data_IF_452624270692
#
_entry.id   IF_452624270692
#
_cell.length_a   1.000
_cell.length_b   1.000
_cell.length_c   1.000
_cell.angle_alpha   90.00
_cell.angle_beta   90.00
_cell.angle_gamma   90.00
#
_symmetry.space_group_name_H-M   'P 1'
#
loop_
_entity.id
_entity.type
_entity.pdbx_description
1 polymer ?
#
# COMPACT_ATOMS: atom_id res chain seq x y z
N UNK A 1 35.87 22.96 -48.65
CA UNK A 1 35.60 22.15 -49.58
C UNK A 1 36.06 20.38 -49.76
N UNK A 2 35.52 19.44 -48.51
CA UNK A 2 35.10 18.34 -48.91
C UNK A 2 34.10 17.51 -47.95
N UNK A 3 33.06 17.44 -48.42
CA UNK A 3 31.61 16.89 -47.73
C UNK A 3 31.74 15.52 -47.02
N UNK A 4 30.76 15.15 -46.23
CA UNK A 4 30.26 14.01 -45.66
C UNK A 4 30.94 12.83 -45.84
N UNK A 5 30.99 12.08 -45.11
CA UNK A 5 30.06 11.03 -45.20
C UNK A 5 29.53 10.35 -42.99
N UNK A 6 29.07 10.32 -42.49
CA UNK A 6 28.66 9.85 -41.28
C UNK A 6 27.49 8.92 -41.65
N UNK A 7 28.06 7.21 -41.71
CA UNK A 7 27.29 6.13 -41.81
C UNK A 7 26.04 5.99 -40.95
N UNK A 8 24.62 6.08 -41.34
CA UNK A 8 23.69 5.60 -40.87
C UNK A 8 23.71 4.54 -39.55
N UNK A 9 22.77 5.56 -38.59
CA UNK A 9 22.32 5.03 -37.70
C UNK A 9 21.34 3.95 -38.26
N UNK A 10 21.45 2.35 -37.63
CA UNK A 10 20.30 1.62 -37.77
C UNK A 10 19.54 2.15 -36.55
N UNK A 11 18.03 2.21 -36.83
CA UNK A 11 17.11 2.67 -35.99
C UNK A 11 16.30 1.60 -35.41
N UNK A 12 16.64 1.38 -33.71
CA UNK A 12 15.88 0.24 -33.22
C UNK A 12 14.52 0.28 -33.26
N UNK A 13 14.16 -0.54 -33.53
CA UNK A 13 12.38 -0.56 -33.85
C UNK A 13 11.90 -0.29 -32.47
N UNK A 14 11.02 0.10 -32.05
CA UNK A 14 10.39 1.05 -31.20
C UNK A 14 9.38 -0.16 -30.81
N UNK A 15 9.26 -0.57 -29.73
CA UNK A 15 7.97 -1.35 -29.31
C UNK A 15 6.63 -0.58 -28.74
N UNK A 16 6.49 0.73 -29.22
CA UNK A 16 5.21 1.54 -29.59
C UNK A 16 5.10 1.97 -30.52
N UNK A 17 3.82 2.08 -31.24
CA UNK A 17 3.28 3.23 -31.90
C UNK A 17 3.36 4.22 -31.63
N UNK A 18 4.13 4.93 -33.47
CA UNK A 18 4.13 6.19 -33.34
C UNK A 18 2.66 6.84 -33.07
N UNK A 19 2.53 7.76 -32.48
CA UNK A 19 1.26 8.91 -31.75
C UNK A 19 1.69 10.27 -32.60
N UNK A 20 0.56 10.84 -33.22
CA UNK A 20 -0.10 11.60 -33.62
C UNK A 20 -0.93 12.57 -32.72
N UNK A 21 -0.73 14.07 -32.71
CA UNK A 21 -1.72 14.79 -32.34
C UNK A 21 -2.40 15.10 -33.14
N UNK A 22 -3.61 15.20 -33.40
CA UNK A 22 -4.61 15.65 -34.53
C UNK A 22 -5.89 16.56 -33.31
N UNK A 23 -6.01 17.78 -34.11
CA UNK A 23 -7.67 17.97 -32.93
C UNK A 23 -7.42 17.95 -31.48
N UNK A 24 -6.66 17.65 -30.92
CA UNK A 24 -6.46 17.65 -29.68
C UNK A 24 -6.65 16.18 -29.38
N UNK A 25 -6.77 15.15 -29.79
CA UNK A 25 -6.89 14.14 -29.64
C UNK A 25 -5.67 12.94 -30.13
N UNK A 26 -5.45 11.86 -29.33
CA UNK A 26 -3.93 10.97 -29.89
C UNK A 26 -4.20 9.94 -30.88
N UNK A 27 -3.81 10.32 -31.97
CA UNK A 27 -4.09 9.37 -33.59
C UNK A 27 -3.04 8.52 -33.58
N UNK A 28 -2.95 7.24 -34.14
CA UNK A 28 -2.07 6.88 -35.17
C UNK A 28 -2.83 6.36 -36.61
N UNK A 29 -1.89 6.27 -37.03
CA UNK A 29 -2.11 5.91 -38.65
C UNK A 29 -2.31 4.38 -39.37
N UNK A 30 -2.82 3.93 -39.56
CA UNK A 30 -2.97 2.41 -40.39
C UNK A 30 -1.44 1.92 -41.02
N UNK A 31 -0.59 2.60 -41.56
CA UNK A 31 0.51 2.84 -41.26
C UNK A 31 1.55 2.39 -40.15
N UNK A 32 1.53 2.93 -39.52
CA UNK A 32 2.61 3.37 -38.07
C UNK A 32 1.85 1.78 -37.97
N UNK A 33 0.75 1.26 -37.25
CA UNK A 33 0.58 -0.03 -36.86
C UNK A 33 1.16 -1.07 -37.81
N UNK A 34 0.57 -0.94 -38.87
CA UNK A 34 1.22 -1.60 -40.03
C UNK A 34 2.77 -1.97 -39.57
N UNK A 35 3.46 -1.21 -39.53
CA UNK A 35 4.87 -1.35 -39.12
C UNK A 35 5.17 -1.90 -38.25
N UNK A 36 4.27 -1.49 -37.05
CA UNK A 36 4.50 -1.85 -35.75
C UNK A 36 4.07 -3.46 -35.32
N UNK A 37 3.44 -3.93 -35.94
CA UNK A 37 3.01 -5.03 -35.84
C UNK A 37 3.80 -5.83 -36.86
N UNK A 38 4.40 -5.57 -37.33
CA UNK A 38 5.13 -6.89 -38.75
C UNK A 38 3.97 -7.24 -39.68
N UNK A 39 3.40 -6.25 -40.28
CA UNK A 39 2.00 -6.77 -40.79
C UNK A 39 1.98 -5.67 -42.36
N UNK A 40 1.55 -6.38 -43.09
CA UNK A 40 1.10 -5.77 -44.74
C UNK A 40 0.09 -4.78 -44.52
N UNK A 41 0.32 -3.58 -44.44
CA UNK A 41 -0.54 -2.17 -45.12
C UNK A 41 -2.09 -2.88 -45.36
N UNK A 42 -2.03 -3.50 -46.50
CA UNK A 42 -3.04 -4.29 -47.23
C UNK A 42 -4.02 -5.04 -46.11
N UNK A 43 -3.33 -5.66 -45.46
CA UNK A 43 -4.20 -6.60 -44.61
C UNK A 43 -4.67 -5.75 -43.83
N UNK A 44 -3.75 -4.39 -43.10
CA UNK A 44 -4.41 -3.61 -41.65
C UNK A 44 -5.38 -2.78 -42.31
N UNK A 45 -5.84 -2.43 -43.53
CA UNK A 45 -7.06 -2.04 -44.34
C UNK A 45 -8.07 -2.73 -44.51
N UNK A 46 -7.65 -4.13 -44.67
CA UNK A 46 -8.58 -5.26 -44.87
C UNK A 46 -9.32 -5.22 -43.46
N UNK A 47 -8.33 -5.39 -42.33
CA UNK A 47 -8.88 -5.41 -41.20
C UNK A 47 -9.66 -4.71 -40.21
N UNK A 48 -9.75 -3.35 -41.11
CA UNK A 48 -10.90 -2.17 -40.47
C UNK A 48 -11.79 -2.07 -41.38
N UNK A 49 -11.83 -2.47 -42.67
CA UNK A 49 -12.70 -2.43 -43.31
C UNK A 49 -14.18 -3.53 -43.10
N UNK A 50 -13.35 -4.55 -42.25
CA UNK A 50 -14.49 -5.60 -41.82
C UNK A 50 -14.98 -5.24 -40.56
N UNK A 51 -14.63 -4.44 -39.80
CA UNK A 51 -14.80 -3.79 -38.84
C UNK A 51 -16.33 -3.05 -38.86
N UNK A 52 -16.43 -2.35 -39.85
CA UNK A 52 -17.72 -1.23 -40.12
C UNK A 52 -19.22 -2.19 -40.14
N UNK A 53 -19.04 -3.46 -40.84
CA UNK A 53 -20.10 -4.64 -40.37
C UNK A 53 -20.38 -5.49 -39.28
N UNK A 54 -19.22 -4.93 -38.07
CA UNK A 54 -19.05 -5.85 -36.43
C UNK A 54 -19.30 -4.67 -35.69
N UNK A 55 -18.56 -3.83 -35.68
CA UNK A 55 -19.09 -2.60 -34.98
C UNK A 55 -20.19 -1.46 -35.09
N UNK A 56 -20.95 -0.86 -34.09
CA UNK A 56 -21.61 0.19 -34.56
C UNK A 56 -21.04 1.32 -35.45
N UNK A 57 -22.12 1.56 -36.06
CA UNK A 57 -21.61 2.91 -37.00
C UNK A 57 -21.13 4.26 -36.37
N UNK A 58 -22.01 4.62 -35.71
CA UNK A 58 -20.98 5.95 -35.06
C UNK A 58 -19.22 5.45 -34.38
N UNK A 59 -19.29 4.33 -33.63
CA UNK A 59 -17.62 3.90 -33.31
C UNK A 59 -17.02 3.71 -34.13
N UNK A 60 -17.64 3.11 -35.26
CA UNK A 60 -16.38 2.52 -36.36
C UNK A 60 -15.96 4.42 -37.39
N UNK A 61 -17.01 5.08 -37.23
CA UNK A 61 -16.82 6.69 -37.99
C UNK A 61 -15.78 7.03 -37.35
N UNK A 62 -16.11 7.71 -35.78
CA UNK A 62 -15.29 8.29 -35.35
C UNK A 62 -13.82 7.83 -34.46
N UNK A 63 -13.93 6.52 -34.68
CA UNK A 63 -12.34 5.70 -34.72
C UNK A 63 -11.68 5.87 -35.70
N UNK A 64 -12.26 4.87 -37.11
CA UNK A 64 -11.94 5.12 -38.19
C UNK A 64 -11.90 5.83 -39.30
N UNK A 65 -11.25 7.50 -39.28
CA UNK A 65 -11.63 8.14 -40.28
C UNK A 65 -10.43 8.13 -41.22
N UNK A 66 -11.04 7.53 -42.44
CA UNK A 66 -10.48 7.20 -43.74
C UNK A 66 -9.17 8.52 -44.21
N UNK A 67 -8.32 8.63 -44.45
CA UNK A 67 -6.83 9.46 -45.13
C UNK A 67 -6.65 9.33 -46.23
N UNK A 68 -5.96 10.40 -47.16
CA UNK A 68 -4.93 9.79 -47.59
C UNK A 68 -3.24 10.42 -47.41
N UNK A 69 -2.58 9.32 -47.72
CA UNK A 69 -1.08 9.57 -47.68
C UNK A 69 -0.03 9.33 -48.68
N UNK A 70 0.89 10.03 -48.68
CA UNK A 70 1.87 10.31 -49.92
C UNK A 70 2.92 9.25 -49.62
N UNK A 71 3.01 8.61 -50.40
CA UNK A 71 4.34 7.33 -50.49
C UNK A 71 4.85 7.78 -51.63
N UNK A 72 6.14 8.21 -51.15
CA UNK A 72 7.26 8.78 -51.99
C UNK A 72 7.97 6.53 -53.10
N UNK A 73 7.67 7.51 -54.37
CA UNK A 73 8.15 6.26 -55.43
C UNK A 73 9.88 6.23 -55.56
N UNK A 74 9.90 7.26 -55.52
CA UNK A 74 11.46 8.33 -55.93
C UNK A 74 11.29 8.84 -57.14
N UNK A 75 12.44 9.55 -57.43
CA UNK A 75 12.41 9.96 -58.72
C UNK A 75 11.25 11.32 -58.86
N UNK A 76 10.76 11.89 -57.50
CA UNK A 76 9.89 13.17 -57.31
C UNK A 76 8.57 12.77 -57.61
N UNK A 77 8.13 11.16 -57.78
CA UNK A 77 6.92 10.66 -57.99
C UNK A 77 6.47 10.33 -56.72
N UNK A 78 5.33 10.93 -56.58
CA UNK A 78 4.05 10.72 -55.46
C UNK A 78 2.83 9.80 -55.63
N UNK A 79 2.76 8.69 -54.78
CA UNK A 79 1.11 8.59 -55.18
C UNK A 79 0.60 8.52 -53.85
N UNK A 80 -0.81 8.88 -53.89
CA UNK A 80 -1.51 8.92 -52.80
C UNK A 80 -2.30 7.54 -52.41
N UNK A 81 -1.83 6.71 -51.33
CA UNK A 81 -2.23 5.41 -51.01
C UNK A 81 -3.29 5.97 -49.94
N UNK A 82 -4.61 5.04 -49.64
CA UNK A 82 -5.40 5.28 -48.86
C UNK A 82 -5.12 4.21 -47.92
N UNK A 83 -5.38 5.42 -46.31
CA UNK A 83 -4.98 4.73 -45.43
C UNK A 83 -6.04 5.71 -44.28
N UNK A 84 -5.70 5.27 -43.12
CA UNK A 84 -6.85 5.29 -41.67
C UNK A 84 -5.91 6.08 -41.04
N UNK A 85 -6.53 7.29 -40.24
CA UNK A 85 -6.22 8.14 -39.23
C UNK A 85 -7.30 7.16 -37.71
N UNK A 86 -6.39 6.99 -37.10
CA UNK A 86 -6.95 5.67 -35.97
C UNK A 86 -6.89 6.34 -34.64
N UNK A 87 -8.10 6.69 -33.72
CA UNK A 87 -7.72 7.12 -32.17
C UNK A 87 -7.24 5.93 -31.35
N UNK A 88 -7.08 6.01 -29.96
CA UNK A 88 -6.81 5.35 -29.03
C UNK A 88 -7.53 4.10 -29.23
N UNK A 89 -8.99 4.41 -29.15
CA UNK A 89 -9.87 3.48 -28.73
C UNK A 89 -10.44 2.51 -29.85
N UNK A 90 -10.22 2.84 -31.12
CA UNK A 90 -10.15 2.00 -32.36
C UNK A 90 -8.91 1.51 -32.55
N UNK A 91 -7.86 1.86 -32.19
CA UNK A 91 -6.39 1.05 -32.11
C UNK A 91 -6.64 -0.33 -31.19
N UNK A 92 -6.73 -0.19 -30.25
CA UNK A 92 -6.90 -1.24 -28.82
C UNK A 92 -7.90 -2.35 -29.68
N UNK A 93 -9.07 -1.59 -30.09
CA UNK A 93 -10.00 -2.83 -31.10
C UNK A 93 -9.78 -3.33 -32.08
N UNK A 94 -9.06 -2.81 -32.81
CA UNK A 94 -8.23 -3.56 -33.79
C UNK A 94 -7.33 -4.23 -33.71
N UNK A 95 -6.49 -4.31 -32.54
CA UNK A 95 -5.43 -5.01 -32.12
C UNK A 95 -5.78 -6.05 -31.07
N UNK A 96 -7.03 -6.45 -30.30
CA UNK A 96 -7.41 -7.24 -30.13
C UNK A 96 -7.74 -8.48 -31.04
N UNK A 97 -8.06 -7.96 -32.32
CA UNK A 97 -8.75 -8.63 -33.40
C UNK A 97 -6.96 -9.70 -34.28
N UNK A 98 -5.93 -9.04 -33.72
CA UNK A 98 -4.60 -9.31 -34.36
C UNK A 98 -4.31 -10.67 -33.45
N UNK A 99 -3.29 -11.47 -34.77
CA UNK A 99 -2.77 -12.53 -33.84
C UNK A 99 -1.52 -12.65 -34.49
N UNK A 100 -0.70 -12.97 -33.37
CA UNK A 100 1.07 -12.91 -33.50
C UNK A 100 1.50 -12.69 -32.43
N UNK A 101 2.99 -12.94 -32.21
CA UNK A 101 4.01 -12.68 -31.04
C UNK A 101 3.86 -11.05 -30.39
N UNK A 102 3.73 -10.43 -31.13
CA UNK A 102 3.99 -8.57 -31.15
C UNK A 102 2.78 -8.38 -30.63
N UNK A 103 1.70 -8.53 -30.68
CA UNK A 103 0.05 -8.63 -30.66
C UNK A 103 -0.24 -8.80 -29.05
N UNK A 104 0.52 -10.34 -29.28
CA UNK A 104 0.19 -10.84 -27.68
C UNK A 104 0.87 -10.09 -27.04
N UNK A 105 2.19 -10.08 -26.82
CA UNK A 105 2.79 -9.11 -26.16
C UNK A 105 2.26 -7.70 -25.14
N UNK A 106 1.49 -7.17 -26.63
CA UNK A 106 0.92 -5.62 -26.25
C UNK A 106 -0.48 -5.96 -25.61
N UNK A 107 -1.15 -7.25 -25.86
CA UNK A 107 -2.25 -7.67 -24.88
C UNK A 107 -1.69 -7.95 -23.45
N UNK A 108 -0.77 -8.70 -23.58
CA UNK A 108 -0.32 -8.72 -21.95
C UNK A 108 0.07 -7.74 -21.24
N UNK A 109 0.76 -6.68 -21.56
CA UNK A 109 1.24 -5.33 -21.46
C UNK A 109 0.38 -4.37 -21.24
N UNK A 110 -1.23 -4.29 -21.67
CA UNK A 110 -2.05 -3.87 -21.99
C UNK A 110 -3.36 -4.10 -20.38
N UNK A 111 -2.94 -5.59 -20.35
CA UNK A 111 -3.42 -6.23 -18.50
C UNK A 111 -2.93 -6.18 -17.98
N UNK A 112 -1.90 -5.96 -17.21
CA UNK A 112 -1.20 -5.70 -16.58
C UNK A 112 -1.15 -4.49 -16.29
N UNK A 113 -1.31 -3.27 -17.18
CA UNK A 113 -1.55 -2.16 -16.75
C UNK A 113 -3.06 -2.02 -16.44
N UNK A 114 -4.02 -2.47 -17.06
CA UNK A 114 -5.40 -2.81 -16.52
C UNK A 114 -5.49 -3.03 -14.89
N UNK A 115 -5.12 -4.62 -14.76
CA UNK A 115 -4.78 -4.55 -13.65
C UNK A 115 -4.22 -4.05 -12.51
N UNK A 116 -2.89 -3.41 -12.58
CA UNK A 116 -2.04 -1.79 -12.20
C UNK A 116 -3.42 -1.02 -11.80
N UNK A 117 -4.05 -0.42 -12.62
CA UNK A 117 -4.89 0.13 -12.14
C UNK A 117 -6.16 -0.21 -11.17
N UNK A 118 -6.75 -1.07 -11.87
CA UNK A 118 -7.77 -1.65 -10.80
C UNK A 118 -7.37 -1.95 -9.53
N UNK A 119 -5.75 -2.15 -9.23
CA UNK A 119 -5.34 -2.40 -7.83
C UNK A 119 -5.29 -1.12 -6.98
N UNK A 120 -5.21 0.04 -7.76
CA UNK A 120 -5.29 1.45 -7.40
C UNK A 120 -6.53 1.53 -6.70
N UNK A 121 -7.33 1.73 -7.50
CA UNK A 121 -8.36 1.79 -6.92
C UNK A 121 -9.15 0.57 -6.28
N UNK A 122 -8.58 -0.66 -5.69
CA UNK A 122 -9.03 -1.73 -5.10
C UNK A 122 -8.51 -0.72 -3.88
N UNK A 123 -7.89 -0.13 -3.79
CA UNK A 123 -7.00 0.22 -2.76
C UNK A 123 -7.97 1.47 -1.55
N UNK A 124 -8.40 0.72 -0.13
CA UNK A 124 -9.48 1.29 0.33
C UNK A 124 -9.60 3.34 0.33
N UNK A 125 -10.34 3.67 -0.40
CA UNK A 125 -10.57 5.36 -0.47
C UNK A 125 -10.62 5.59 1.42
N UNK A 126 -9.53 6.13 1.21
CA UNK A 126 -9.55 6.28 2.79
C UNK A 126 -10.34 7.43 2.77
N UNK A 127 -11.87 6.97 3.76
CA UNK A 127 -12.69 8.13 4.02
C UNK A 127 -12.17 9.44 4.20
N UNK A 128 -12.56 10.41 3.82
CA UNK A 128 -12.28 11.93 4.09
C UNK A 128 -12.01 11.69 5.02
N UNK A 129 -13.81 11.51 6.05
CA UNK A 129 -13.96 11.94 7.06
C UNK A 129 -13.54 11.21 8.41
N UNK A 130 -12.92 10.16 7.62
CA UNK A 130 -12.07 9.25 9.27
C UNK A 130 -10.78 9.89 9.06
N UNK A 131 -9.99 10.26 8.16
CA UNK A 131 -8.98 11.28 8.00
C UNK A 131 -8.50 12.02 8.46
N UNK A 132 -9.94 13.30 8.22
CA UNK A 132 -10.27 14.35 9.16
C UNK A 132 -10.05 14.18 10.86
N UNK A 133 -11.11 12.71 11.24
CA UNK A 133 -11.52 13.05 12.58
C UNK A 133 -10.19 12.65 13.08
N UNK A 134 -9.26 11.85 12.55
CA UNK A 134 -8.03 10.87 12.95
C UNK A 134 -7.02 12.31 13.12
N UNK A 135 -6.59 13.38 11.82
CA UNK A 135 -6.49 14.65 12.44
C UNK A 135 -6.65 15.57 13.86
N UNK A 136 -7.62 16.10 13.79
CA UNK A 136 -8.51 16.15 14.73
C UNK A 136 -8.22 15.91 16.46
N UNK A 137 -8.30 14.85 16.09
CA UNK A 137 -7.79 13.77 17.74
C UNK A 137 -6.50 13.81 17.64
N UNK A 138 -5.11 13.98 16.88
CA UNK A 138 -3.97 13.57 16.31
C UNK A 138 -3.48 15.18 17.74
N UNK A 139 -4.28 16.22 16.99
CA UNK A 139 -4.05 17.86 16.70
C UNK A 139 -4.21 18.13 18.60
N UNK A 140 -5.42 17.48 18.96
CA UNK A 140 -6.09 17.44 20.33
C UNK A 140 -5.08 17.26 21.27
N UNK A 141 -4.67 15.85 20.68
CA UNK A 141 -3.69 14.90 22.15
C UNK A 141 -2.05 16.03 21.55
N UNK A 142 -1.72 16.33 20.87
CA UNK A 142 -0.48 16.50 21.22
C UNK A 142 -0.63 18.26 21.90
N UNK A 143 -1.63 18.71 21.56
CA UNK A 143 -1.98 20.51 22.50
C UNK A 143 -2.30 20.38 23.59
N UNK A 144 -2.65 19.20 24.14
CA UNK A 144 -2.61 18.34 25.42
C UNK A 144 -1.06 17.46 26.26
N UNK A 145 -0.22 17.27 25.62
CA UNK A 145 0.72 16.94 25.80
C UNK A 145 1.57 18.31 26.12
N UNK A 146 1.74 18.78 25.14
CA UNK A 146 2.64 20.58 24.95
C UNK A 146 2.07 21.14 26.33
N UNK A 147 0.77 20.93 27.15
CA UNK A 147 0.59 21.88 28.14
C UNK A 147 0.97 20.51 29.25
N UNK A 148 0.55 19.43 29.24
CA UNK A 148 0.97 18.36 30.52
C UNK A 148 2.27 18.62 30.98
N UNK A 149 3.29 18.98 29.54
CA UNK A 149 4.79 18.97 30.07
C UNK A 149 4.90 19.82 30.47
N UNK A 150 4.51 21.50 29.66
CA UNK A 150 4.40 22.50 30.38
C UNK A 150 4.25 23.00 31.88
N UNK A 151 3.02 22.54 32.00
CA UNK A 151 2.81 22.27 33.65
C UNK A 151 3.49 21.44 34.46
N UNK A 152 3.96 20.38 33.98
CA UNK A 152 4.87 19.63 34.94
C UNK A 152 6.42 20.25 35.05
N UNK A 153 6.82 21.23 33.94
CA UNK A 153 8.29 21.41 34.41
C UNK A 153 8.03 22.92 34.96
N UNK A 154 6.65 23.69 35.11
CA UNK A 154 6.34 24.51 35.91
C UNK A 154 6.33 24.43 37.49
N UNK A 155 5.49 23.26 37.72
CA UNK A 155 5.69 22.94 39.18
C UNK A 155 6.64 22.07 39.86
N UNK A 156 7.64 21.83 39.07
CA UNK A 156 8.93 21.27 39.57
C UNK A 156 10.03 22.28 40.39
N UNK A 157 9.58 22.37 41.50
CA UNK A 157 10.60 23.10 42.27
C UNK A 157 12.26 22.95 41.92
N UNK A 158 12.70 22.25 40.96
CA UNK A 158 13.72 21.92 41.06
C UNK A 158 15.11 22.63 39.84
N UNK A 159 15.82 23.23 40.73
CA UNK A 159 17.12 24.11 40.28
C UNK A 159 17.87 23.83 39.18
N UNK A 160 17.43 22.37 38.64
CA UNK A 160 17.66 22.24 37.08
C UNK A 160 16.87 21.75 36.35
N UNK A 161 15.93 22.43 36.58
CA UNK A 161 14.70 21.39 35.29
C UNK A 161 15.10 21.10 33.58
N UNK A 162 16.30 21.60 33.61
CA UNK A 162 16.72 21.23 32.33
C UNK A 162 17.59 20.55 31.88
N UNK A 163 17.87 19.00 32.82
CA UNK A 163 18.35 18.17 33.00
C UNK A 163 16.99 16.78 34.22
N UNK A 164 15.97 17.42 33.81
CA UNK A 164 14.73 16.64 34.83
C UNK A 164 14.32 15.74 33.88
N UNK A 165 14.10 14.12 34.23
CA UNK A 165 13.74 13.50 32.99
C UNK A 165 11.83 13.62 33.72
N UNK A 166 10.97 13.38 32.92
CA UNK A 166 9.95 13.46 32.99
C UNK A 166 9.13 12.03 32.36
N UNK A 167 8.35 11.58 32.74
CA UNK A 167 7.32 10.19 32.47
C UNK A 167 6.02 11.37 31.65
N UNK A 168 5.79 10.78 30.75
CA UNK A 168 4.49 11.08 30.20
C UNK A 168 3.62 10.26 29.92
N UNK A 169 2.50 10.00 30.42
CA UNK A 169 1.17 8.88 30.16
C UNK A 169 -0.12 9.65 29.49
N UNK A 170 0.17 8.96 28.00
CA UNK A 170 -0.91 9.09 27.19
C UNK A 170 -1.99 8.35 27.51
N UNK A 171 -3.08 7.76 27.90
CA UNK A 171 -4.51 6.81 27.85
C UNK A 171 -5.15 6.95 27.15
N UNK A 172 -5.87 6.65 26.44
CA UNK A 172 -7.51 6.41 25.86
C UNK A 172 -8.42 5.83 26.52
N UNK A 173 -9.62 6.50 27.17
CA UNK A 173 -11.01 6.01 27.55
C UNK A 173 -11.43 5.21 27.14
N UNK A 174 -12.63 4.42 27.46
CA UNK A 174 -12.86 3.12 27.31
C UNK A 174 -13.73 3.30 25.82
N UNK A 175 -13.97 4.55 25.47
CA UNK A 175 -14.67 5.84 24.66
C UNK A 175 -13.89 5.70 23.58
N UNK A 176 -12.55 5.64 23.70
CA UNK A 176 -11.62 6.17 22.54
C UNK A 176 -10.90 7.75 22.61
N UNK A 177 -12.02 8.20 23.22
CA UNK A 177 -10.97 9.53 23.18
C UNK A 177 -9.70 9.25 24.29
N UNK A 178 -8.64 10.76 23.63
CA UNK A 178 -7.74 11.05 24.45
C UNK A 178 -7.93 11.51 25.98
N UNK A 179 -7.39 10.92 26.73
CA UNK A 179 -7.29 10.90 28.48
C UNK A 179 -6.25 12.35 28.50
N UNK A 180 -6.83 12.96 29.54
CA UNK A 180 -5.88 13.81 30.36
C UNK A 180 -4.54 13.27 30.53
N UNK A 181 -3.49 13.87 29.50
CA UNK A 181 -2.29 13.29 29.35
C UNK A 181 -1.53 14.44 30.83
N UNK A 182 -0.83 13.26 31.78
CA UNK A 182 -0.22 13.75 32.85
C UNK A 182 1.22 13.56 32.71
N UNK A 183 2.08 14.43 33.44
CA UNK A 183 3.53 14.43 33.22
C UNK A 183 4.20 14.59 34.78
N UNK A 184 5.34 13.82 34.93
CA UNK A 184 5.56 14.03 36.40
C UNK A 184 7.18 13.94 36.33
N UNK A 185 7.86 14.55 36.72
CA UNK A 185 9.16 14.39 36.72
C UNK A 185 9.62 12.94 37.71
N UNK A 186 10.87 12.51 37.28
CA UNK A 186 11.08 10.99 37.53
C UNK A 186 12.22 11.78 38.22
N UNK A 187 12.34 11.20 39.75
CA UNK A 187 13.32 11.37 40.73
C UNK A 187 15.08 10.79 40.13
N UNK A 188 15.44 11.30 40.41
CA UNK A 188 17.26 10.79 40.35
C UNK A 188 17.33 8.92 40.61
N UNK A 189 16.85 8.43 41.56
CA UNK A 189 16.54 7.47 42.23
C UNK A 189 15.86 6.53 41.39
N UNK A 190 15.04 7.04 40.35
CA UNK A 190 13.75 6.30 39.72
C UNK A 190 13.93 6.08 38.38
N UNK A 191 13.71 4.93 37.74
CA UNK A 191 13.80 4.28 36.94
C UNK A 191 12.34 3.31 36.17
N UNK A 192 12.85 3.70 35.01
CA UNK A 192 11.55 2.87 34.24
C UNK A 192 12.32 2.52 33.16
N UNK A 193 12.09 0.80 33.32
CA UNK A 193 12.63 -0.35 32.22
C UNK A 193 11.07 -1.28 32.09
N UNK A 194 11.32 -2.16 31.07
CA UNK A 194 11.30 -3.56 30.81
C UNK A 194 11.30 -4.59 31.57
N UNK A 195 10.33 -5.52 32.48
CA UNK A 195 10.24 -6.32 33.45
C UNK A 195 11.80 -7.14 32.82
N UNK A 196 11.78 -7.68 31.54
CA UNK A 196 12.57 -8.51 30.79
C UNK A 196 14.38 -7.54 30.92
N UNK A 197 14.14 -6.37 30.66
CA UNK A 197 15.51 -5.42 29.99
C UNK A 197 16.01 -5.45 31.96
N UNK A 198 15.09 -5.38 32.56
CA UNK A 198 15.60 -5.13 34.18
C UNK A 198 16.98 -5.85 34.45
N UNK A 199 17.03 -7.28 34.23
CA UNK A 199 18.22 -8.10 35.14
C UNK A 199 19.30 -7.75 34.10
N UNK A 200 19.74 -7.26 33.13
CA UNK A 200 20.86 -6.90 32.10
C UNK A 200 21.03 -5.65 32.64
N UNK A 201 20.14 -4.76 33.01
CA UNK A 201 20.07 -3.32 33.10
C UNK A 201 21.19 -3.01 34.57
N UNK A 202 20.73 -3.99 35.57
CA UNK A 202 21.43 -3.97 37.13
C UNK A 202 22.72 -4.85 36.93
N UNK A 203 23.11 -5.83 35.86
CA UNK A 203 24.40 -6.50 35.68
C UNK A 203 24.88 -5.53 35.13
N UNK A 204 24.92 -5.34 34.05
CA UNK A 204 25.54 -4.06 33.55
C UNK A 204 26.20 -2.68 34.04
N UNK A 205 25.48 -2.19 35.80
CA UNK A 205 25.50 -0.90 36.23
C UNK A 205 25.72 0.23 35.54
N UNK A 206 25.63 0.34 34.30
CA UNK A 206 25.47 1.30 33.32
C UNK A 206 24.78 2.48 33.85
N UNK A 207 23.52 2.39 34.23
CA UNK A 207 22.69 3.68 34.41
C UNK A 207 21.80 3.37 35.75
N UNK A 208 22.61 2.32 36.68
CA UNK A 208 21.76 2.38 38.15
C UNK A 208 22.57 2.67 39.46
N UNK A 209 22.24 3.82 39.58
CA UNK A 209 23.30 4.54 41.18
C UNK A 209 22.43 3.73 42.31
N UNK A 210 22.00 2.56 41.92
CA UNK A 210 21.86 1.03 42.87
C UNK A 210 22.86 1.11 44.08
N UNK A 211 22.14 1.07 45.46
CA UNK A 211 23.51 1.21 46.34
C UNK A 211 23.16 -0.54 46.95
N UNK A 212 24.56 -1.52 46.90
CA UNK A 212 24.38 -3.02 47.53
C UNK A 212 23.45 -2.86 48.21
N UNK A 213 22.87 -2.33 49.24
CA UNK A 213 21.79 -2.61 50.24
C UNK A 213 20.32 -2.60 49.66
N UNK A 214 20.09 -1.79 48.34
CA UNK A 214 18.83 -1.94 47.16
C UNK A 214 19.13 -2.57 46.56
N UNK A 215 19.94 -3.19 46.42
CA UNK A 215 20.45 -5.02 45.60
C UNK A 215 19.81 -6.00 46.82
N UNK A 216 20.60 -5.73 47.54
CA UNK A 216 20.23 -7.03 48.66
C UNK A 216 18.67 -7.02 48.92
N UNK A 217 18.36 -6.41 48.92
CA UNK A 217 16.61 -6.09 49.05
C UNK A 217 15.96 -6.77 48.24
N UNK A 218 16.34 -6.10 46.89
CA UNK A 218 15.56 -6.63 45.97
C UNK A 218 15.89 -8.22 45.56
N UNK A 219 16.74 -8.58 45.79
CA UNK A 219 17.13 -10.55 45.60
C UNK A 219 16.58 -10.60 46.63
N UNK A 220 16.24 -10.37 48.20
CA UNK A 220 15.35 -10.90 49.29
C UNK A 220 14.08 -11.13 48.68
N UNK A 221 13.44 -9.99 48.47
CA UNK A 221 12.07 -9.95 47.83
C UNK A 221 11.66 -10.91 46.96
N UNK A 222 12.46 -10.82 45.86
CA UNK A 222 12.23 -11.93 44.55
C UNK A 222 12.31 -13.45 45.09
N UNK A 223 12.99 -13.72 45.99
CA UNK A 223 13.51 -15.10 46.74
C UNK A 223 12.22 -15.26 47.46
N UNK A 224 11.76 -14.23 48.39
CA UNK A 224 10.99 -14.75 49.44
C UNK A 224 9.38 -14.97 48.42
N UNK A 225 9.33 -14.09 47.22
CA UNK A 225 7.97 -14.50 46.63
C UNK A 225 8.07 -15.88 45.61
N UNK A 226 8.98 -16.40 45.08
CA UNK A 226 9.21 -17.42 44.71
C UNK A 226 8.93 -18.49 45.55
N UNK A 227 9.04 -18.53 46.84
CA UNK A 227 9.24 -19.51 47.78
C UNK A 227 7.75 -19.34 48.31
N UNK A 228 7.02 -18.25 48.61
CA UNK A 228 5.74 -18.12 48.48
C UNK A 228 4.80 -18.87 47.81
N UNK A 229 4.80 -18.70 46.19
CA UNK A 229 4.64 -19.37 45.06
C UNK A 229 4.66 -20.72 44.74
N UNK A 230 5.53 -21.46 45.50
CA UNK A 230 6.09 -22.50 45.16
C UNK A 230 5.19 -23.81 46.13
N UNK A 231 5.31 -22.64 47.59
CA UNK A 231 4.55 -23.66 49.11
C UNK A 231 2.39 -23.14 48.43
N UNK A 232 2.56 -21.95 47.79
CA UNK A 232 1.14 -21.67 47.39
C UNK A 232 0.72 -22.78 46.32
N UNK A 233 1.30 -23.46 45.35
CA UNK A 233 1.36 -24.40 44.46
C UNK A 233 1.66 -26.22 45.19
N UNK A 234 1.93 -26.43 45.94
CA UNK A 234 2.37 -27.44 47.11
C UNK A 234 0.66 -27.55 47.48
N UNK A 235 0.46 -26.82 48.27
CA UNK A 235 -0.89 -26.37 49.22
C UNK A 235 -1.97 -26.60 48.21
N UNK A 236 -2.13 -26.32 47.20
CA UNK A 236 -3.09 -26.05 45.86
C UNK A 236 -2.93 -27.78 45.21
N UNK A 237 -1.92 -28.36 45.07
CA UNK A 237 -1.67 -29.54 44.67
C UNK A 237 -2.26 -30.58 45.89
N UNK A 238 -2.44 -30.34 47.01
CA UNK A 238 -2.89 -31.21 48.35
C UNK A 238 -4.30 -30.66 48.30
N UNK A 239 -5.26 -30.06 47.86
CA UNK A 239 -6.62 -29.75 47.74
C UNK A 239 -6.98 -30.79 46.88
N UNK A 240 -7.78 -31.70 47.37
CA UNK A 240 -8.26 -32.68 46.47
C UNK A 240 -9.68 -31.71 45.95
N UNK A 241 -9.51 -31.87 44.27
CA UNK A 241 -10.76 -31.53 44.07
C UNK A 241 -12.03 -31.77 44.18
N UNK A 242 -13.03 -31.04 44.74
CA UNK A 242 -14.66 -31.33 44.33
C UNK A 242 -14.84 -32.37 42.68
N UNK A 243 -15.61 -32.97 42.60
CA UNK A 243 -15.38 -33.85 41.79
C UNK A 243 -16.23 -32.96 40.25
N UNK A 244 -15.06 -33.71 39.50
CA UNK A 244 -15.39 -33.89 37.72
C UNK A 244 -16.24 -33.56 37.42
N UNK A 245 -17.12 -32.60 36.76
CA UNK A 245 -18.27 -32.28 35.37
C UNK A 245 -18.14 -33.61 34.65
N UNK A 246 -19.02 -34.52 34.15
CA UNK A 246 -19.21 -35.48 33.86
C UNK A 246 -19.51 -34.46 32.26
N UNK A 247 -18.28 -36.05 31.33
CA UNK A 247 -18.79 -35.78 29.84
C UNK A 247 -20.12 -35.95 29.19
N UNK A 248 -20.98 -35.03 28.58
CA UNK A 248 -21.94 -35.16 27.82
C UNK A 248 -22.19 -36.05 27.24
N UNK A 249 -23.04 -36.81 26.96
CA UNK A 249 -23.65 -38.48 25.97
C UNK A 249 -23.61 -37.87 25.03
N UNK A 250 -23.16 -38.12 23.85
CA UNK A 250 -23.03 -37.62 22.57
C UNK A 250 -24.55 -38.54 22.20
N UNK A 251 -25.20 -37.12 21.35
CA UNK A 251 -26.61 -37.46 20.46
C UNK A 251 -25.78 -37.62 18.80
N UNK A 252 -26.83 -38.55 18.25
CA UNK A 252 -26.43 -39.07 17.06
C UNK A 252 -27.45 -37.98 16.18
N UNK A 253 -26.97 -37.70 14.86
CA UNK A 253 -27.39 -36.43 13.87
C UNK A 253 -28.48 -37.54 13.22
N UNK A 254 -29.64 -36.41 13.51
CA UNK A 254 -31.17 -36.99 12.95
C UNK A 254 -32.31 -35.92 13.62
N UNK A 255 -32.71 -34.92 13.30
CA UNK A 255 -34.06 -34.24 13.05
C UNK A 255 -34.00 -32.52 13.14
N UNK A 256 -34.20 -31.98 12.02
CA UNK A 256 -34.73 -30.84 11.96
C UNK A 256 -36.00 -30.55 12.85
N UNK A 257 -36.05 -29.41 13.55
CA UNK A 257 -37.34 -28.60 13.63
C UNK A 257 -36.55 -27.10 13.65
N UNK A 258 -37.50 -26.27 12.82
CA UNK A 258 -37.15 -24.51 12.87
C UNK A 258 -38.55 -24.12 13.80
N UNK A 259 -38.37 -23.65 14.60
CA UNK A 259 -39.54 -22.53 15.17
C UNK A 259 -38.84 -20.92 15.52
N UNK A 260 -39.27 -20.34 14.94
CA UNK A 260 -38.84 -18.36 15.08
C UNK A 260 -40.00 -18.68 16.85
N UNK A 261 -39.57 -17.14 17.64
CA UNK A 261 -40.29 -16.21 17.67
C UNK A 261 -39.41 -15.17 18.48
#
# INVERSE_FOLDING_TARGET
MADITICSSVTAASARPELSIHDGIVTTTSNQIAAHFGKQHKAVLRAIRNLSGVVEDDFYQRNFVPIQISTDLGMARTRKDPAYRITRDGFVFLVMGFIGKEAAAWKVAYLAAFNRMEAELQKPAQDPQRIQLAQRLATQAAAQVTQAVFDAVMAADNTDWRHARYLLNLGYDREGQPSVPHAQPIGDDQMIVSFNALPERIASGEILSATDAQLATLATACTQRLTQRAQHREKQAATPGLPSAQPAPSQPPGTLMMTFK
#
